data_IF_084047287217
#
_entry.id   IF_084047287217
#
_cell.length_a   1.000
_cell.length_b   1.000
_cell.length_c   1.000
_cell.angle_alpha   90.00
_cell.angle_beta   90.00
_cell.angle_gamma   90.00
#
_symmetry.space_group_name_H-M   'P 1'
#
loop_
_entity.id
_entity.type
_entity.pdbx_description
1 polymer ?
#
# COMPACT_ATOMS: atom_id res chain seq x y z
N UNK A 1 6.37 24.83 -9.81
CA UNK A 1 6.30 23.63 -10.82
C UNK A 1 5.14 22.86 -10.32
N UNK A 2 4.01 22.66 -11.22
CA UNK A 2 2.97 21.87 -11.05
C UNK A 2 2.93 20.34 -11.15
N UNK A 3 3.00 19.55 -10.87
CA UNK A 3 3.43 18.03 -11.08
C UNK A 3 1.84 17.34 -11.73
N UNK A 4 1.91 17.20 -12.72
CA UNK A 4 1.28 16.37 -13.56
C UNK A 4 0.99 14.87 -13.56
N UNK A 5 -0.05 14.67 -13.04
CA UNK A 5 -0.39 13.55 -12.91
C UNK A 5 -1.21 13.03 -14.37
N UNK A 6 -0.23 12.37 -14.76
CA UNK A 6 -1.32 11.67 -16.44
C UNK A 6 -1.45 10.50 -16.25
N UNK A 7 -0.92 9.84 -14.83
CA UNK A 7 -2.04 8.66 -14.90
C UNK A 7 -2.21 8.51 -13.34
N UNK A 8 -2.85 7.92 -13.13
CA UNK A 8 -3.87 7.42 -11.99
C UNK A 8 -4.49 6.24 -11.41
N UNK A 9 -4.11 5.25 -10.80
CA UNK A 9 -4.37 4.06 -10.41
C UNK A 9 -5.01 3.39 -9.04
N UNK A 10 -5.90 2.87 -8.64
CA UNK A 10 -7.03 2.61 -7.76
C UNK A 10 -6.24 0.98 -7.12
N UNK A 11 -5.64 0.74 -6.03
CA UNK A 11 -4.84 -0.17 -5.65
C UNK A 11 -5.95 -1.33 -5.00
N UNK A 12 -6.08 -2.77 -5.08
CA UNK A 12 -6.89 -3.92 -4.58
C UNK A 12 -6.51 -4.77 -3.89
N UNK A 13 -4.53 -4.83 -4.10
CA UNK A 13 -3.85 -5.81 -3.26
C UNK A 13 -2.66 -6.48 -3.88
N UNK A 14 -1.76 -6.30 -2.91
CA UNK A 14 -0.44 -7.07 -3.46
C UNK A 14 0.33 -7.55 -2.81
N UNK A 15 1.66 -8.55 -2.80
CA UNK A 15 2.35 -9.70 -2.50
C UNK A 15 3.70 -8.91 -3.06
N UNK A 16 4.42 -10.05 -1.94
CA UNK A 16 5.97 -9.93 -2.59
C UNK A 16 6.29 -11.56 -2.47
N UNK A 17 6.98 -12.02 -3.43
CA UNK A 17 7.23 -13.46 -3.82
C UNK A 17 8.98 -13.47 -4.59
N UNK A 18 9.82 -14.17 -3.83
CA UNK A 18 11.09 -13.95 -4.54
C UNK A 18 11.78 -12.60 -4.85
N UNK A 19 11.50 -11.53 -4.24
CA UNK A 19 11.94 -10.31 -4.07
C UNK A 19 11.29 -9.55 -5.30
N UNK A 20 10.47 -9.90 -6.03
CA UNK A 20 9.60 -9.09 -6.75
C UNK A 20 8.11 -8.96 -6.12
N UNK A 21 7.45 -7.63 -5.76
CA UNK A 21 6.61 -7.12 -6.06
C UNK A 21 5.78 -7.29 -6.90
N UNK A 22 4.22 -7.71 -6.35
CA UNK A 22 3.24 -7.64 -7.14
C UNK A 22 2.10 -6.47 -6.72
N UNK A 23 1.17 -6.28 -7.35
CA UNK A 23 0.25 -5.25 -7.25
C UNK A 23 -0.94 -5.15 -8.27
N UNK A 24 -2.14 -5.51 -8.07
CA UNK A 24 -3.45 -5.33 -8.71
C UNK A 24 -4.39 -3.96 -8.34
N UNK A 25 -4.12 -3.50 -9.74
CA UNK A 25 -4.79 -2.01 -10.20
C UNK A 25 -5.35 -1.85 -11.15
N UNK A 26 -6.54 -0.69 -10.81
CA UNK A 26 -7.37 -0.74 -12.30
C UNK A 26 -7.16 1.14 -12.46
N UNK A 27 -6.82 1.51 -13.82
CA UNK A 27 -6.76 2.65 -13.64
C UNK A 27 -8.23 3.96 -13.52
N UNK A 28 -7.79 4.70 -12.66
CA UNK A 28 -8.82 5.79 -12.29
C UNK A 28 -9.27 6.72 -13.79
N UNK A 29 -8.50 6.93 -14.69
CA UNK A 29 -9.21 7.06 -15.86
C UNK A 29 -9.43 6.52 -16.48
N UNK A 30 -11.17 6.57 -16.89
CA UNK A 30 -11.96 5.71 -17.44
C UNK A 30 -11.38 5.73 -19.11
N UNK A 31 -10.55 4.87 -19.45
CA UNK A 31 -10.37 4.67 -20.94
C UNK A 31 -11.61 3.90 -21.88
N UNK A 32 -11.87 4.01 -22.86
CA UNK A 32 -13.42 3.64 -23.63
C UNK A 32 -13.22 2.71 -23.75
N UNK A 33 -12.23 1.37 -23.50
CA UNK A 33 -11.75 0.18 -23.17
C UNK A 33 -12.15 -1.03 -22.06
N UNK A 34 -12.94 -0.14 -21.29
CA UNK A 34 -13.33 -1.10 -20.08
C UNK A 34 -12.54 -0.78 -18.62
N UNK A 35 -12.95 -1.08 -17.61
CA UNK A 35 -12.33 -0.96 -16.44
C UNK A 35 -10.95 -2.53 -16.15
N UNK A 36 -10.19 -2.92 -17.01
CA UNK A 36 -9.06 -3.57 -17.29
C UNK A 36 -8.46 -3.34 -16.06
N UNK A 37 -8.26 -4.97 -14.97
CA UNK A 37 -7.23 -4.91 -14.05
C UNK A 37 -6.27 -4.51 -14.53
N UNK A 38 -5.14 -4.35 -13.90
CA UNK A 38 -3.76 -4.46 -14.78
C UNK A 38 -2.56 -4.63 -13.68
N UNK A 39 -1.81 -6.25 -13.74
CA UNK A 39 -0.97 -6.45 -12.71
C UNK A 39 0.33 -5.83 -13.07
N UNK A 40 0.81 -4.90 -11.93
CA UNK A 40 2.56 -4.51 -11.78
C UNK A 40 3.28 -5.06 -11.11
N UNK A 41 4.31 -5.68 -11.66
CA UNK A 41 5.26 -6.18 -11.31
C UNK A 41 6.56 -5.60 -11.02
N UNK A 42 7.06 -5.62 -9.41
CA UNK A 42 8.26 -4.67 -10.06
C UNK A 42 9.47 -5.27 -8.97
N UNK A 43 10.72 -4.65 -9.28
CA UNK A 43 11.91 -5.55 -8.32
C UNK A 43 12.71 -4.66 -7.80
N UNK A 44 13.53 -4.60 -7.21
CA UNK A 44 14.35 -3.65 -6.68
C UNK A 44 15.97 -4.03 -7.58
N UNK A 45 16.64 -3.38 -7.96
CA UNK A 45 18.03 -4.19 -8.58
C UNK A 45 19.13 -3.29 -8.17
N UNK A 46 19.29 -2.52 -6.79
CA UNK A 46 20.23 -1.91 -6.46
C UNK A 46 19.71 -0.89 -5.52
N UNK A 47 20.69 0.05 -4.97
CA UNK A 47 19.60 1.79 -3.65
C UNK A 47 18.75 2.31 -4.78
N UNK A 48 18.96 2.42 -6.17
CA UNK A 48 17.71 3.61 -6.50
C UNK A 48 17.27 3.01 -7.24
N UNK A 49 17.43 1.63 -7.96
CA UNK A 49 17.17 1.13 -9.59
C UNK A 49 16.00 0.03 -9.10
N UNK A 50 14.90 0.42 -9.76
CA UNK A 50 13.48 -0.84 -10.07
C UNK A 50 13.57 -1.25 -10.93
N UNK A 51 13.24 -2.24 -11.63
CA UNK A 51 12.96 -2.39 -12.79
C UNK A 51 11.27 -3.03 -12.94
N UNK A 52 10.63 -2.69 -13.69
CA UNK A 52 9.13 -2.60 -13.62
C UNK A 52 8.36 -3.34 -14.83
N UNK A 53 7.54 -3.88 -14.58
CA UNK A 53 7.03 -4.28 -15.67
C UNK A 53 5.16 -4.29 -15.84
N UNK A 54 4.15 -4.38 -16.55
CA UNK A 54 2.86 -4.25 -16.48
C UNK A 54 2.27 -5.74 -16.91
N UNK A 55 1.12 -6.50 -16.78
CA UNK A 55 -0.06 -7.44 -17.36
C UNK A 55 -1.16 -6.74 -17.68
N UNK A 56 -1.68 -6.74 -18.88
CA UNK A 56 -3.55 -6.27 -18.37
C UNK A 56 -4.41 -7.87 -17.87
N UNK A 57 -3.68 -8.63 -18.19
CA UNK A 57 -4.25 -10.04 -18.40
C UNK A 57 -4.33 -11.04 -16.31
N UNK A 58 -2.97 -10.98 -16.46
CA UNK A 58 -2.99 -11.81 -14.85
C UNK A 58 -1.24 -11.04 -14.31
N UNK A 59 -1.39 -11.59 -13.18
CA UNK A 59 -0.09 -11.37 -12.33
C UNK A 59 0.87 -12.80 -12.53
N UNK A 60 0.94 -12.89 -14.27
CA UNK A 60 2.13 -14.15 -14.38
C UNK A 60 3.27 -14.09 -13.93
N UNK A 61 3.91 -15.06 -12.77
CA UNK A 61 4.98 -15.31 -12.38
C UNK A 61 6.35 -15.56 -13.64
N UNK A 62 5.85 -15.53 -15.01
CA UNK A 62 6.52 -15.82 -15.85
C UNK A 62 7.29 -14.47 -16.38
N UNK A 63 6.27 -13.45 -15.95
CA UNK A 63 6.46 -12.05 -16.14
C UNK A 63 7.96 -11.34 -15.74
N UNK A 64 9.02 -10.97 -15.76
CA UNK A 64 10.17 -10.65 -15.39
C UNK A 64 10.68 -9.40 -15.53
N UNK A 65 10.35 -8.58 -14.02
CA UNK A 65 10.61 -7.27 -14.12
C UNK A 65 11.21 -6.94 -14.49
N UNK A 66 11.29 -5.62 -16.10
CA UNK A 66 12.51 -4.83 -16.82
C UNK A 66 12.92 -5.54 -17.94
N UNK A 67 12.53 -7.21 -18.18
CA UNK A 67 12.66 -8.06 -19.54
C UNK A 67 11.58 -8.00 -20.34
N UNK A 68 10.13 -8.69 -19.15
CA UNK A 68 9.33 -8.98 -20.06
C UNK A 68 8.02 -8.15 -19.71
N UNK A 69 7.29 -8.20 -20.73
CA UNK A 69 5.86 -7.50 -19.79
C UNK A 69 5.13 -6.57 -21.03
N UNK A 70 4.41 -6.08 -20.70
CA UNK A 70 3.18 -4.76 -21.81
C UNK A 70 3.76 -3.91 -21.62
N UNK A 71 4.30 -2.84 -20.47
CA UNK A 71 4.78 -2.12 -20.16
C UNK A 71 6.31 -2.25 -19.54
N UNK A 72 7.58 -1.94 -19.94
CA UNK A 72 8.92 -2.64 -19.57
C UNK A 72 9.33 -1.01 -19.22
N UNK A 73 10.21 -0.90 -18.21
CA UNK A 73 10.94 -0.35 -18.08
C UNK A 73 11.83 0.02 -16.61
N UNK A 74 13.16 0.82 -16.62
CA UNK A 74 13.63 1.03 -15.52
C UNK A 74 13.30 2.29 -14.39
N UNK A 75 12.55 2.32 -13.47
CA UNK A 75 12.19 3.32 -12.49
C UNK A 75 13.16 3.79 -11.03
N UNK A 76 13.90 4.73 -11.31
CA UNK A 76 14.59 5.37 -10.42
C UNK A 76 13.72 5.73 -9.03
N UNK A 77 13.97 4.95 -7.37
CA UNK A 77 13.28 5.04 -6.65
C UNK A 77 13.43 6.62 -5.94
N UNK A 78 12.66 7.58 -6.11
CA UNK A 78 13.24 8.90 -5.28
C UNK A 78 12.84 8.91 -3.82
N UNK A 79 12.59 7.88 -3.24
CA UNK A 79 12.34 7.78 -1.84
C UNK A 79 11.31 6.41 -1.02
N UNK A 80 10.76 6.61 -0.33
CA UNK A 80 9.95 5.62 0.63
C UNK A 80 8.55 6.09 0.87
N UNK A 81 7.18 5.55 0.24
CA UNK A 81 5.99 6.28 0.37
C UNK A 81 5.50 6.26 1.71
N UNK A 82 5.09 7.01 2.61
CA UNK A 82 4.37 6.66 4.02
C UNK A 82 3.11 6.34 3.60
N UNK A 83 2.52 5.03 4.46
CA UNK A 83 1.61 4.80 4.90
C UNK A 83 0.68 5.97 5.35
N UNK A 84 -0.53 6.50 4.87
CA UNK A 84 -1.55 7.05 5.32
C UNK A 84 -2.50 6.34 5.81
N UNK A 85 -2.52 5.56 6.80
CA UNK A 85 -3.31 4.79 7.43
C UNK A 85 -4.30 5.70 7.72
N UNK A 86 -5.81 5.16 7.29
CA UNK A 86 -7.09 6.10 8.04
C UNK A 86 -7.48 5.59 8.90
N UNK A 87 -6.90 4.57 9.62
CA UNK A 87 -7.40 3.97 10.53
C UNK A 87 -7.60 4.74 11.94
N UNK A 88 -8.06 5.52 12.66
CA UNK A 88 -8.16 6.28 13.57
C UNK A 88 -7.99 4.92 14.39
N UNK A 89 -6.83 5.01 15.31
CA UNK A 89 -6.61 4.28 16.68
C UNK A 89 -7.01 4.10 17.96
N UNK A 90 -8.59 4.06 17.43
CA UNK A 90 -9.65 3.55 18.44
C UNK A 90 -9.47 2.69 19.76
N UNK A 91 -8.48 2.16 19.52
CA UNK A 91 -7.71 1.23 20.88
C UNK A 91 -7.53 1.54 21.99
N UNK A 92 -6.66 3.17 21.62
CA UNK A 92 -6.41 4.04 22.79
C UNK A 92 -7.26 4.63 23.66
N UNK A 93 -8.45 4.58 23.36
CA UNK A 93 -9.35 5.60 24.15
C UNK A 93 -9.87 4.46 25.56
N UNK A 94 -10.81 3.69 24.77
CA UNK A 94 -11.48 2.32 25.99
C UNK A 94 -10.22 2.00 26.93
N UNK A 95 -8.77 1.86 26.62
CA UNK A 95 -8.03 1.64 27.49
C UNK A 95 -7.70 2.75 29.01
N UNK A 96 -7.86 3.96 28.78
CA UNK A 96 -7.91 5.34 29.39
C UNK A 96 -9.19 5.69 30.02
N UNK A 97 -10.38 4.58 29.59
CA UNK A 97 -11.57 4.64 30.28
C UNK A 97 -11.50 3.99 31.39
N UNK A 98 -11.56 2.46 30.85
CA UNK A 98 -11.40 1.45 31.76
C UNK A 98 -10.24 1.65 32.80
N UNK A 99 -8.90 2.28 33.44
CA UNK A 99 -8.48 2.53 33.69
C UNK A 99 -8.75 3.88 34.56
N UNK A 100 -9.41 4.79 34.21
CA UNK A 100 -9.98 5.59 35.49
C UNK A 100 -10.96 5.33 35.93
N UNK A 101 -11.80 4.18 35.43
CA UNK A 101 -13.27 3.68 36.29
C UNK A 101 -12.55 3.43 37.14
N UNK A 102 -11.18 2.14 37.39
CA UNK A 102 -10.42 1.52 38.23
C UNK A 102 -9.93 2.06 39.41
N UNK A 103 -9.38 3.33 38.98
CA UNK A 103 -8.64 4.31 40.13
C UNK A 103 -9.78 4.71 40.57
N UNK A 104 -11.11 5.15 39.90
CA UNK A 104 -12.07 6.01 41.09
C UNK A 104 -12.37 4.75 42.04
N UNK A 105 -12.25 3.80 41.80
CA UNK A 105 -13.06 2.47 42.13
C UNK A 105 -12.23 2.22 43.90
N UNK A 106 -11.08 2.40 43.61
CA UNK A 106 -9.95 1.76 44.20
C UNK A 106 -9.95 2.88 45.62
N UNK A 107 -9.81 4.89 44.67
CA UNK A 107 -10.03 5.53 45.84
C UNK A 107 -11.28 5.78 46.61
N UNK A 108 -12.55 5.45 45.93
CA UNK A 108 -13.63 5.25 46.65
C UNK A 108 -13.67 3.97 47.72
N UNK A 109 -12.76 3.14 47.61
CA UNK A 109 -12.70 2.32 48.15
C UNK A 109 -11.67 2.31 49.76
N UNK A 110 -10.39 3.24 49.07
CA UNK A 110 -9.60 3.37 50.24
C UNK A 110 -10.25 4.58 51.41
N UNK A 111 -11.01 5.50 51.11
CA UNK A 111 -11.47 6.89 51.43
C UNK A 111 -13.15 5.96 52.62
N UNK A 112 -13.57 4.72 52.18
CA UNK A 112 -14.55 4.40 53.20
C UNK A 112 -13.56 3.23 54.05
N UNK A 113 -12.65 3.34 54.54
CA UNK A 113 -11.95 2.44 55.37
C UNK A 113 -11.50 3.80 56.24
#
# INVERSE_FOLDING_TARGET
MTRFVFAAYSCHGGWKENGTNYLITTPLSRASHGSRRNCFMYRESGPDLVLFSTSADNCDRIVRPGITGELVFNVTSTGKCFEISSSEKTTSLLLLTFLSYILNYAITALIQR
#
